data_IF_532700475080
#
_entry.id   IF_532700475080
#
_cell.length_a   1.000
_cell.length_b   1.000
_cell.length_c   1.000
_cell.angle_alpha   90.00
_cell.angle_beta   90.00
_cell.angle_gamma   90.00
#
_symmetry.space_group_name_H-M   'P 1'
#
loop_
_entity.id
_entity.type
_entity.pdbx_description
1 polymer ?
#
# COMPACT_ATOMS: atom_id res chain seq x y z
N UNK A 1 13.60 -0.34 -11.11
CA UNK A 1 13.62 -1.55 -10.38
C UNK A 1 12.53 -2.38 -9.62
N UNK A 2 12.14 -3.21 -10.57
CA UNK A 2 10.62 -4.05 -9.69
C UNK A 2 10.95 -3.77 -8.29
N UNK A 3 9.66 -3.57 -7.44
CA UNK A 3 9.71 -3.81 -6.39
C UNK A 3 9.95 -4.80 -5.74
N UNK A 4 11.09 -6.05 -5.41
CA UNK A 4 11.22 -6.82 -4.67
C UNK A 4 9.89 -7.74 -3.84
N UNK A 5 8.74 -6.49 -3.21
CA UNK A 5 8.08 -6.89 -2.83
C UNK A 5 6.72 -7.50 -4.02
N UNK A 6 6.68 -6.83 -5.13
CA UNK A 6 5.65 -7.29 -6.41
C UNK A 6 5.37 -8.83 -5.92
N UNK A 7 6.47 -9.45 -6.11
CA UNK A 7 6.36 -10.81 -6.46
C UNK A 7 5.27 -11.35 -5.53
N UNK A 8 4.99 -10.96 -4.43
CA UNK A 8 4.12 -11.41 -3.43
C UNK A 8 3.16 -10.49 -3.40
N UNK A 9 3.29 -8.97 -3.23
CA UNK A 9 2.22 -8.34 -3.55
C UNK A 9 1.30 -8.24 -4.68
N UNK A 10 1.73 -8.42 -5.34
CA UNK A 10 0.75 -8.71 -6.78
C UNK A 10 -0.26 -10.02 -6.80
N UNK A 11 0.38 -10.86 -6.82
CA UNK A 11 -0.15 -12.48 -6.50
C UNK A 11 -1.47 -11.84 -5.11
N UNK A 12 -1.09 -11.58 -4.27
CA UNK A 12 -1.87 -11.25 -2.92
C UNK A 12 -3.26 -10.63 -3.27
N UNK A 13 -2.88 -9.35 -3.96
CA UNK A 13 -3.75 -8.38 -4.75
C UNK A 13 -4.66 -9.35 -5.60
N UNK A 14 -4.58 -10.01 -6.75
CA UNK A 14 -5.27 -10.95 -7.64
C UNK A 14 -6.11 -11.27 -6.92
N UNK A 15 -5.60 -12.60 -5.96
CA UNK A 15 -6.02 -13.45 -5.44
C UNK A 15 -7.36 -12.60 -4.60
N UNK A 16 -7.07 -12.13 -3.70
CA UNK A 16 -8.08 -11.20 -3.05
C UNK A 16 -9.03 -10.63 -4.38
N UNK A 17 -8.74 -9.96 -5.16
CA UNK A 17 -9.94 -8.83 -6.43
C UNK A 17 -10.58 -10.40 -6.39
N UNK A 18 -9.96 -11.89 -7.30
CA UNK A 18 -10.60 -12.83 -7.70
C UNK A 18 -11.54 -13.36 -6.47
N UNK A 19 -11.38 -13.09 -5.45
CA UNK A 19 -12.02 -14.10 -4.13
C UNK A 19 -12.90 -13.08 -3.84
N UNK A 20 -12.85 -11.58 -3.96
CA UNK A 20 -14.14 -10.73 -3.87
C UNK A 20 -15.23 -10.67 -4.98
N UNK A 21 -14.79 -11.21 -6.01
CA UNK A 21 -15.58 -11.25 -7.64
C UNK A 21 -16.08 -12.47 -7.19
N UNK A 22 -15.60 -13.70 -7.46
CA UNK A 22 -16.63 -14.90 -7.11
C UNK A 22 -17.46 -14.51 -5.86
N UNK A 23 -17.55 -13.91 -4.70
CA UNK A 23 -18.41 -13.55 -3.76
C UNK A 23 -19.35 -12.71 -4.26
N UNK A 24 -19.65 -11.93 -6.08
CA UNK A 24 -20.36 -10.88 -6.47
C UNK A 24 -19.73 -9.49 -5.48
N UNK A 25 -19.27 -9.50 -4.62
CA UNK A 25 -18.71 -8.21 -3.98
C UNK A 25 -17.48 -6.95 -5.19
N UNK A 26 -18.28 -6.75 -5.93
CA UNK A 26 -17.60 -6.73 -7.26
C UNK A 26 -16.77 -4.79 -6.53
N UNK A 27 -17.77 -4.49 -5.45
CA UNK A 27 -17.23 -2.77 -4.93
C UNK A 27 -15.91 -3.08 -4.42
N UNK A 28 -15.62 -3.92 -3.46
CA UNK A 28 -14.48 -4.32 -2.80
C UNK A 28 -13.29 -4.88 -3.85
N UNK A 29 -13.80 -5.88 -4.82
CA UNK A 29 -12.50 -6.06 -5.80
C UNK A 29 -12.31 -4.74 -6.94
N UNK A 30 -13.17 -4.42 -7.16
CA UNK A 30 -12.76 -2.99 -7.50
C UNK A 30 -11.76 -2.11 -6.89
N UNK A 31 -11.98 -1.78 -5.64
CA UNK A 31 -11.47 -1.02 -4.54
C UNK A 31 -9.95 -1.84 -4.25
N UNK A 32 -9.55 -2.70 -4.44
CA UNK A 32 -8.44 -3.77 -4.00
C UNK A 32 -7.87 -3.47 -5.65
N UNK A 33 -8.11 -3.21 -6.55
CA UNK A 33 -7.61 -3.72 -8.19
C UNK A 33 -6.97 -2.10 -8.06
N UNK A 34 -7.88 -0.17 -8.08
CA UNK A 34 -7.87 1.02 -8.30
C UNK A 34 -6.77 1.48 -7.80
N UNK A 35 -7.01 1.36 -6.00
CA UNK A 35 -6.55 1.95 -5.04
C UNK A 35 -5.24 2.07 -4.52
N UNK A 36 -4.84 1.24 -4.74
CA UNK A 36 -3.33 0.84 -4.31
C UNK A 36 -2.35 0.79 -5.84
N UNK A 37 -2.89 1.18 -6.76
CA UNK A 37 -2.66 1.02 -7.95
C UNK A 37 -2.37 3.11 -8.25
N UNK A 38 -3.75 3.06 -8.04
CA UNK A 38 -3.57 4.70 -7.73
C UNK A 38 -2.91 5.39 -7.00
N UNK A 39 -2.65 5.25 -5.75
CA UNK A 39 -1.94 5.79 -4.78
C UNK A 39 -0.40 5.76 -4.69
N UNK A 40 0.22 4.62 -5.04
CA UNK A 40 1.70 4.81 -6.30
C UNK A 40 1.73 5.19 -7.09
N UNK A 41 0.85 5.19 -7.74
CA UNK A 41 0.93 6.30 -9.48
C UNK A 41 1.37 8.18 -8.58
N UNK A 42 0.38 8.35 -8.06
CA UNK A 42 0.34 9.97 -7.37
C UNK A 42 1.74 9.66 -6.21
N UNK A 43 2.03 8.81 -5.68
CA UNK A 43 3.14 8.63 -4.87
C UNK A 43 5.05 8.87 -5.83
N UNK A 44 4.73 8.19 -7.04
CA UNK A 44 5.56 8.20 -8.22
C UNK A 44 5.42 9.56 -8.74
N UNK A 45 4.51 10.14 -9.10
CA UNK A 45 4.69 11.30 -10.29
C UNK A 45 4.34 12.28 -9.87
N UNK A 46 3.45 12.58 -8.54
CA UNK A 46 3.29 13.99 -7.68
C UNK A 46 4.11 13.72 -6.66
N UNK A 47 4.31 13.06 -5.76
CA UNK A 47 4.81 13.29 -3.93
C UNK A 47 6.51 13.32 -4.34
N UNK A 48 7.05 12.16 -5.14
CA UNK A 48 8.37 12.14 -5.11
C UNK A 48 9.10 13.18 -5.82
N UNK A 49 8.78 14.08 -7.01
CA UNK A 49 8.97 14.73 -7.38
C UNK A 49 8.09 15.92 -6.36
N UNK A 50 7.56 16.45 -6.05
CA UNK A 50 7.27 17.15 -5.25
C UNK A 50 8.45 17.41 -4.18
N UNK A 51 8.47 16.32 -3.08
CA UNK A 51 9.79 16.73 -2.03
C UNK A 51 11.25 16.82 -2.87
N UNK A 52 11.52 16.39 -4.19
CA UNK A 52 12.80 16.18 -4.43
C UNK A 52 13.97 15.74 -3.72
N UNK A 53 13.79 14.76 -2.80
CA UNK A 53 14.56 14.12 -1.85
C UNK A 53 15.45 12.95 -2.38
N UNK A 54 16.44 12.85 -2.53
CA UNK A 54 17.09 12.15 -3.52
C UNK A 54 17.98 11.01 -2.23
N UNK A 55 18.18 9.82 -2.72
CA UNK A 55 19.63 8.52 -2.29
C UNK A 55 19.88 8.44 -3.16
N UNK A 56 20.96 8.64 -3.77
CA UNK A 56 22.28 8.96 -4.77
C UNK A 56 21.61 9.09 -5.66
N UNK A 57 20.87 8.42 -7.01
CA UNK A 57 20.68 8.94 -8.37
C UNK A 57 19.31 9.08 -8.44
N UNK A 58 18.32 8.48 -7.37
CA UNK A 58 16.68 8.41 -7.43
C UNK A 58 16.41 8.82 -6.39
N UNK A 59 14.96 9.69 -6.85
CA UNK A 59 13.91 10.22 -5.60
C UNK A 59 13.27 8.99 -4.63
N UNK A 60 13.78 9.25 -3.50
CA UNK A 60 13.79 8.46 -2.27
C UNK A 60 12.36 8.39 -1.62
N UNK A 61 12.21 9.52 -1.18
CA UNK A 61 11.01 10.05 -0.31
C UNK A 61 10.14 10.71 -0.97
N UNK A 62 8.51 9.92 -0.80
CA UNK A 62 8.32 9.04 0.05
C UNK A 62 8.37 7.64 -0.46
N UNK A 63 8.66 6.17 0.75
CA UNK A 63 9.17 5.18 -0.09
C UNK A 63 8.35 4.56 -1.38
N UNK A 64 8.82 4.28 -2.22
CA UNK A 64 7.58 3.97 -3.74
C UNK A 64 6.94 2.08 -2.96
N UNK A 65 8.23 1.33 -2.34
CA UNK A 65 8.03 0.09 -1.62
C UNK A 65 7.00 -0.34 -0.98
N UNK A 66 7.33 1.08 0.13
CA UNK A 66 6.77 0.86 1.51
C UNK A 66 5.01 1.22 1.29
N UNK A 67 5.11 2.38 0.78
CA UNK A 67 3.66 3.21 0.35
C UNK A 67 2.99 1.71 -0.43
N UNK A 68 3.83 1.09 -1.94
CA UNK A 68 2.57 -0.07 -2.13
C UNK A 68 1.88 -1.11 -1.24
N UNK A 69 3.16 -1.75 -0.15
CA UNK A 69 2.91 -2.34 0.68
C UNK A 69 1.73 -1.95 1.78
N UNK A 70 1.79 -0.95 1.96
CA UNK A 70 1.09 -0.29 2.89
C UNK A 70 -0.29 -0.17 2.28
N UNK A 71 -0.46 0.50 1.21
CA UNK A 71 -1.63 0.78 0.63
C UNK A 71 -2.34 -0.11 0.22
N UNK A 72 -1.62 -1.43 -0.17
CA UNK A 72 -2.40 -2.88 -0.36
C UNK A 72 -3.07 -3.55 0.94
N UNK A 73 -1.99 -3.37 2.27
CA UNK A 73 -2.44 -3.98 3.38
C UNK A 73 -3.73 -2.90 3.81
N UNK A 74 -3.53 -1.77 3.51
CA UNK A 74 -4.66 -1.03 4.07
C UNK A 74 -5.84 -1.45 3.25
N UNK A 75 -5.91 -1.79 2.02
CA UNK A 75 -7.14 -2.00 1.51
C UNK A 75 -7.60 -3.41 1.40
N UNK A 76 -6.87 -3.81 1.73
CA UNK A 76 -7.49 -5.46 2.75
C UNK A 76 -8.48 -4.89 3.92
N UNK A 77 -7.28 -4.55 4.66
CA UNK A 77 -7.68 -3.94 6.44
C UNK A 77 -9.07 -3.05 6.24
N UNK A 78 -9.07 -2.59 5.15
CA UNK A 78 -10.59 -1.68 5.08
C UNK A 78 -12.06 -2.44 4.18
N UNK A 79 -11.47 -3.76 3.27
CA UNK A 79 -12.56 -4.45 3.01
C UNK A 79 -13.11 -5.53 3.95
N UNK A 80 -11.78 -6.06 4.91
CA UNK A 80 -11.98 -7.02 6.09
C UNK A 80 -13.60 -7.07 6.13
N UNK A 81 -13.97 -8.57 5.90
CA UNK A 81 -15.77 -8.43 6.91
C UNK A 81 -16.06 -8.89 8.04
N UNK A 82 -15.18 -8.99 9.00
CA UNK A 82 -14.85 -8.61 10.36
C UNK A 82 -14.02 -8.35 11.28
N UNK A 83 -14.10 -7.93 12.70
CA UNK A 83 -12.83 -7.13 13.43
C UNK A 83 -11.68 -8.76 13.40
N UNK A 84 -12.16 -9.84 13.84
CA UNK A 84 -10.94 -10.77 13.72
C UNK A 84 -10.59 -10.88 12.38
N UNK A 85 -10.79 -11.02 11.33
CA UNK A 85 -10.13 -10.44 10.10
C UNK A 85 -8.91 -9.33 10.15
N UNK A 86 -9.71 -8.50 10.30
CA UNK A 86 -9.02 -7.01 10.03
C UNK A 86 -7.68 -7.58 11.12
N UNK A 87 -8.13 -7.55 12.51
CA UNK A 87 -6.87 -7.67 13.52
C UNK A 87 -5.67 -9.01 12.43
N UNK A 88 -6.13 -9.79 12.08
CA UNK A 88 -4.97 -11.10 11.63
C UNK A 88 -4.46 -10.28 10.46
N UNK A 89 -5.29 -9.57 9.27
CA UNK A 89 -4.43 -8.74 8.12
C UNK A 89 -3.52 -7.47 9.06
N UNK A 90 -3.90 -6.75 9.87
CA UNK A 90 -2.87 -5.83 10.60
C UNK A 90 -1.98 -6.50 11.09
N UNK A 91 -1.95 -7.67 11.65
CA UNK A 91 -0.54 -8.71 12.41
C UNK A 91 0.13 -8.87 11.12
N UNK A 92 -0.51 -9.62 10.27
CA UNK A 92 0.60 -10.10 9.36
C UNK A 92 1.11 -9.26 8.52
N UNK A 93 0.17 -8.31 8.08
CA UNK A 93 1.16 -6.80 7.11
C UNK A 93 2.15 -6.06 8.32
N UNK A 94 1.94 -5.95 9.49
CA UNK A 94 2.43 -5.27 10.31
C UNK A 94 4.30 -6.73 10.30
N UNK A 95 3.99 -7.66 10.73
CA UNK A 95 4.88 -8.71 10.69
C UNK A 95 6.07 -8.90 8.94
N UNK A 96 5.11 -8.67 8.38
CA UNK A 96 5.74 -8.88 7.04
C UNK A 96 6.97 -7.62 6.53
N UNK A 97 5.87 -6.44 7.04
CA UNK A 97 6.40 -4.78 6.73
C UNK A 97 7.68 -4.87 7.43
N UNK A 98 7.69 -5.15 8.78
CA UNK A 98 9.04 -5.10 9.98
C UNK A 98 9.88 -5.48 9.03
N UNK A 99 10.27 -6.90 8.40
CA UNK A 99 11.02 -7.60 8.11
C UNK A 99 11.77 -6.67 6.64
N UNK A 100 10.47 -6.08 5.63
CA UNK A 100 11.21 -5.63 4.64
C UNK A 100 11.68 -3.98 4.68
N UNK A 101 11.22 -3.17 6.09
CA UNK A 101 11.56 -2.40 6.55
C UNK A 101 13.25 -2.56 6.91
N UNK A 102 13.32 -3.09 7.86
CA UNK A 102 14.51 -3.44 8.51
C UNK A 102 15.78 -4.29 6.88
N UNK A 103 15.15 -4.77 5.98
CA UNK A 103 15.75 -5.08 4.87
C UNK A 103 16.10 -3.67 4.17
N UNK A 104 15.30 -3.07 3.78
CA UNK A 104 15.61 -1.65 3.05
C UNK A 104 16.63 -0.37 3.92
N UNK A 105 16.31 -0.61 4.98
CA UNK A 105 17.27 0.25 5.96
C UNK A 105 18.87 -0.43 5.77
N UNK A 106 18.87 -1.48 6.38
CA UNK A 106 20.18 -2.36 6.57
C UNK A 106 20.72 -2.09 5.42
N UNK A 107 19.88 -2.43 4.16
CA UNK A 107 20.90 -2.26 2.76
C UNK A 107 20.87 -1.45 2.24
N UNK A 108 20.50 -0.11 2.90
CA UNK A 108 20.54 1.17 2.74
C UNK A 108 19.78 1.50 1.54
N UNK A 109 19.01 1.03 1.16
CA UNK A 109 17.92 1.45 0.04
C UNK A 109 16.70 2.34 0.71
N UNK A 110 17.37 2.70 1.57
CA UNK A 110 16.52 3.59 2.40
C UNK A 110 16.63 4.42 3.54
N UNK A 111 16.25 5.38 4.16
CA UNK A 111 16.07 6.02 5.27
C UNK A 111 14.97 5.59 5.90
N UNK A 112 15.27 5.68 7.26
CA UNK A 112 13.99 5.07 8.16
C UNK A 112 12.73 6.47 8.12
N UNK A 113 13.29 7.50 8.04
CA UNK A 113 12.13 8.71 7.67
C UNK A 113 11.73 8.53 5.89
N UNK A 114 12.11 7.79 5.02
CA UNK A 114 11.24 7.27 3.95
C UNK A 114 10.62 6.62 3.86
N UNK A 115 10.80 5.32 4.75
CA UNK A 115 9.73 4.20 5.29
C UNK A 115 8.55 5.13 6.32
N UNK A 116 8.96 5.65 7.42
CA UNK A 116 7.61 6.43 8.34
C UNK A 116 7.01 7.48 7.02
N UNK A 117 7.53 8.30 6.01
CA UNK A 117 7.02 8.95 5.08
C UNK A 117 6.08 8.20 4.04
N UNK A 118 6.47 6.74 3.91
CA UNK A 118 6.38 5.82 2.58
C UNK A 118 4.63 5.52 3.98
N UNK A 119 4.86 4.98 4.63
CA UNK A 119 3.28 4.68 5.53
C UNK A 119 2.28 5.33 6.18
N UNK A 120 3.12 6.97 6.08
CA UNK A 120 1.79 7.61 6.56
C UNK A 120 1.21 8.38 4.97
N UNK A 121 1.58 8.55 4.23
CA UNK A 121 1.00 8.83 2.67
C UNK A 121 0.61 7.88 2.13
N UNK A 122 0.51 6.18 2.43
CA UNK A 122 -0.23 5.29 2.01
C UNK A 122 -1.38 5.04 2.68
N UNK A 123 -1.38 5.26 4.24
CA UNK A 123 -2.41 5.22 4.90
C UNK A 123 -3.15 6.42 4.97
N UNK A 124 -2.94 7.79 4.51
CA UNK A 124 -3.63 8.72 4.36
C UNK A 124 -4.31 8.70 2.90
N UNK A 125 -3.55 8.61 1.97
CA UNK A 125 -4.39 8.99 0.95
C UNK A 125 -5.46 7.42 0.93
N UNK A 126 -4.78 6.32 1.03
CA UNK A 126 -5.96 4.64 1.19
C UNK A 126 -7.30 5.19 1.60
N UNK A 127 -7.41 5.87 2.75
CA UNK A 127 -8.31 6.47 4.08
C UNK A 127 -9.03 7.69 3.38
N UNK A 128 -8.48 8.47 2.64
CA UNK A 128 -9.06 9.79 2.03
C UNK A 128 -9.90 8.94 0.51
N UNK A 129 -9.36 8.29 -0.25
CA UNK A 129 -10.32 7.45 -1.25
C UNK A 129 -11.13 6.86 -1.10
N UNK A 130 -11.46 5.92 0.31
CA UNK A 130 -12.37 5.08 0.77
C UNK A 130 -13.16 6.26 1.89
N UNK A 131 -13.05 7.16 2.00
CA UNK A 131 -13.97 8.40 2.56
C UNK A 131 -14.83 8.85 1.32
N UNK A 132 -14.10 9.15 0.14
CA UNK A 132 -14.97 9.91 -0.69
C UNK A 132 -15.77 9.15 -1.24
N UNK A 133 -15.38 7.61 -1.99
CA UNK A 133 -15.94 6.28 -2.13
C UNK A 133 -17.17 6.04 -1.02
N UNK A 134 -16.86 6.35 0.03
CA UNK A 134 -18.29 5.83 0.57
C UNK A 134 -19.17 7.42 0.82
N UNK A 135 -19.18 8.52 0.57
CA UNK A 135 -19.95 9.69 0.67
C UNK A 135 -20.47 9.46 -0.78
N UNK A 136 -20.28 8.93 -1.93
CA UNK A 136 -20.67 8.98 -3.13
C UNK A 136 -21.54 7.70 -3.21
N UNK A 137 -21.68 6.80 -2.12
CA UNK A 137 -22.81 5.30 -2.16
C UNK A 137 -23.34 5.69 -1.35
N UNK A 138 -23.55 6.99 -0.17
CA UNK A 138 -24.17 6.89 0.45
C UNK A 138 -25.45 7.59 -0.23
#
# INVERSE_FOLDING_TARGET
MIPSNAYVLIPLLALGMLWYAWRRQWWRAGFLLVVPELVVAVNTWALKPLWHRHLQHYLAYPSGHTVQFVAIAAAFVLMAGTLRVRVIEITVAAVVFAGVAVGMIGLGYHYPTDIVGGIATAVAAVLVVYAVCAVIRA
#
